data_IF_733898827132
#
_entry.id   IF_733898827132
#
_cell.length_a   1.000
_cell.length_b   1.000
_cell.length_c   1.000
_cell.angle_alpha   90.00
_cell.angle_beta   90.00
_cell.angle_gamma   90.00
#
_symmetry.space_group_name_H-M   'P 1'
#
loop_
_entity.id
_entity.type
_entity.pdbx_description
1 polymer ?
#
# COMPACT_ATOMS: atom_id res chain seq x y z
N UNK A 1 -8.87 7.79 -22.26
CA UNK A 1 -9.18 6.65 -22.10
C UNK A 1 -10.03 6.24 -21.35
N UNK A 2 -10.70 4.81 -22.14
CA UNK A 2 -11.48 4.26 -20.83
C UNK A 2 -11.23 3.87 -19.66
N UNK A 3 -11.49 4.41 -18.89
CA UNK A 3 -11.62 4.47 -17.33
C UNK A 3 -12.00 2.61 -17.07
N UNK A 4 -11.29 1.99 -16.43
CA UNK A 4 -11.46 0.71 -16.01
C UNK A 4 -12.99 0.40 -15.35
N UNK A 5 -13.45 1.51 -14.55
CA UNK A 5 -14.96 1.58 -13.42
C UNK A 5 -16.07 1.09 -14.70
N UNK A 6 -15.71 2.08 -16.02
CA UNK A 6 -16.60 2.46 -16.39
C UNK A 6 -16.73 1.45 -17.59
N UNK A 7 -16.32 0.14 -17.40
CA UNK A 7 -16.10 -0.86 -19.06
C UNK A 7 -17.81 -1.77 -18.39
N UNK A 8 -18.28 -1.65 -19.72
CA UNK A 8 -19.12 -2.84 -19.21
C UNK A 8 -19.02 -3.88 -20.15
N UNK A 9 -19.80 -4.88 -20.56
CA UNK A 9 -19.61 -6.03 -21.48
C UNK A 9 -20.07 -5.29 -23.22
N UNK A 10 -19.32 -5.89 -23.83
CA UNK A 10 -19.42 -5.72 -25.42
C UNK A 10 -18.63 -4.21 -25.88
N UNK A 11 -18.20 -3.40 -24.75
CA UNK A 11 -17.51 -2.09 -24.95
C UNK A 11 -15.83 -2.35 -25.56
N UNK A 12 -15.69 -1.38 -27.17
CA UNK A 12 -14.57 -1.30 -27.09
C UNK A 12 -13.42 -0.45 -26.51
N UNK A 13 -11.56 -1.23 -26.02
CA UNK A 13 -11.53 -0.46 -24.53
C UNK A 13 -9.76 0.04 -25.50
N UNK A 14 -9.83 1.20 -25.51
CA UNK A 14 -8.52 1.76 -26.24
C UNK A 14 -7.84 3.04 -25.13
N UNK A 15 -6.55 2.04 -25.05
CA UNK A 15 -6.04 3.36 -23.58
C UNK A 15 -4.45 2.55 -23.38
N UNK A 16 -4.23 3.23 -22.47
CA UNK A 16 -2.84 2.59 -21.74
C UNK A 16 -3.06 2.69 -20.70
N UNK A 17 -2.79 1.28 -19.92
CA UNK A 17 -2.72 0.89 -18.92
C UNK A 17 -1.31 -0.17 -18.21
N UNK A 18 -1.04 -0.02 -16.96
CA UNK A 18 -0.22 -0.61 -16.22
C UNK A 18 -0.77 -2.35 -16.41
N UNK A 19 0.91 -2.98 -16.23
CA UNK A 19 0.42 -4.74 -16.52
C UNK A 19 0.92 -5.33 -14.74
N UNK A 20 -0.77 -5.10 -13.91
CA UNK A 20 0.37 -5.63 -12.61
C UNK A 20 0.33 -6.73 -12.50
N UNK A 21 0.04 -8.15 -13.71
CA UNK A 21 0.01 -9.09 -13.50
C UNK A 21 0.02 -10.13 -14.83
N UNK A 22 1.18 -10.82 -14.98
CA UNK A 22 1.79 -11.30 -16.49
C UNK A 22 1.99 -12.82 -16.16
N UNK A 23 1.12 -13.37 -16.96
CA UNK A 23 1.37 -15.08 -17.06
C UNK A 23 1.05 -15.63 -18.47
N UNK A 24 2.15 -16.51 -19.20
CA UNK A 24 1.58 -17.10 -19.86
C UNK A 24 1.30 -18.66 -19.60
N UNK A 25 0.10 -18.92 -20.03
CA UNK A 25 -0.63 -20.13 -20.07
C UNK A 25 -0.70 -21.25 -21.12
N UNK A 26 -1.56 -22.17 -21.15
CA UNK A 26 -1.76 -22.88 -22.49
C UNK A 26 -3.63 -22.87 -21.93
N UNK A 27 -4.01 -23.35 -23.36
CA UNK A 27 -5.87 -23.55 -23.22
C UNK A 27 -5.59 -24.64 -23.31
N UNK A 28 -6.84 -25.50 -22.76
CA UNK A 28 -6.90 -26.86 -22.81
C UNK A 28 -6.63 -27.84 -24.43
N UNK A 29 -6.43 -26.90 -25.27
CA UNK A 29 -5.74 -27.54 -26.87
C UNK A 29 -4.55 -27.43 -27.00
N UNK A 30 -3.90 -26.70 -26.08
CA UNK A 30 -2.17 -26.72 -26.30
C UNK A 30 -2.08 -25.71 -26.60
N UNK A 31 -2.44 -24.80 -27.20
CA UNK A 31 -2.35 -23.24 -27.39
C UNK A 31 -1.66 -21.91 -26.52
N UNK A 32 -0.62 -21.52 -26.84
CA UNK A 32 0.04 -20.34 -25.71
C UNK A 32 -1.21 -18.95 -25.78
N UNK A 33 -1.28 -18.91 -24.32
CA UNK A 33 -1.57 -17.28 -24.59
C UNK A 33 -1.35 -16.41 -23.33
N UNK A 34 -1.51 -14.99 -23.55
CA UNK A 34 -0.97 -14.19 -22.00
C UNK A 34 -2.51 -14.11 -21.67
N UNK A 35 -2.53 -14.15 -20.20
CA UNK A 35 -3.51 -13.50 -18.97
C UNK A 35 -2.74 -12.48 -18.34
N UNK A 36 -3.29 -11.52 -18.53
CA UNK A 36 -2.95 -9.75 -17.87
C UNK A 36 -3.71 -9.90 -16.82
N UNK A 37 -3.36 -9.05 -16.00
CA UNK A 37 -4.22 -8.16 -15.35
C UNK A 37 -3.82 -6.61 -15.65
N UNK A 38 -5.01 -6.13 -15.99
CA UNK A 38 -4.65 -4.20 -16.39
C UNK A 38 -5.13 -3.85 -15.39
N UNK A 39 -4.07 -2.34 -14.55
CA UNK A 39 -5.10 -1.44 -14.15
C UNK A 39 -4.61 0.07 -14.43
N UNK A 40 -5.44 1.04 -14.12
CA UNK A 40 -5.60 1.80 -14.00
C UNK A 40 -5.95 2.46 -12.68
N UNK A 41 -6.01 4.30 -12.49
CA UNK A 41 -6.73 4.86 -10.95
C UNK A 41 -7.70 4.66 -10.72
N UNK A 42 -8.92 3.76 -11.21
CA UNK A 42 -10.31 3.25 -11.22
C UNK A 42 -10.57 2.11 -10.85
N UNK A 43 -9.82 1.22 -11.33
CA UNK A 43 -9.96 -0.26 -10.49
C UNK A 43 -8.82 -1.20 -11.79
N UNK A 44 -9.09 -2.18 -11.70
CA UNK A 44 -8.29 -3.63 -12.08
C UNK A 44 -9.12 -4.62 -13.30
N UNK A 45 -8.58 -4.77 -14.24
CA UNK A 45 -9.77 -6.20 -15.28
C UNK A 45 -8.53 -7.05 -15.76
N UNK A 46 -9.02 -8.40 -15.79
CA UNK A 46 -8.58 -9.40 -16.71
C UNK A 46 -8.36 -9.07 -17.92
N UNK A 47 -7.48 -9.55 -18.99
CA UNK A 47 -7.04 -9.28 -20.26
C UNK A 47 -6.50 -10.68 -20.74
N UNK A 48 -6.84 -10.96 -21.98
CA UNK A 48 -6.53 -12.02 -22.53
C UNK A 48 -5.93 -11.74 -23.54
N UNK A 49 -4.64 -12.38 -24.53
CA UNK A 49 -4.21 -11.88 -25.51
C UNK A 49 -3.78 -13.56 -26.17
N UNK A 50 -4.06 -13.56 -27.61
CA UNK A 50 -4.47 -15.26 -27.99
C UNK A 50 -3.69 -15.17 -29.31
N UNK A 51 -3.25 -13.94 -29.67
CA UNK A 51 -2.39 -13.99 -30.69
C UNK A 51 -0.99 -13.21 -30.57
N UNK A 52 0.28 -13.63 -31.63
CA UNK A 52 1.36 -13.33 -31.31
C UNK A 52 2.15 -13.19 -29.64
N UNK A 53 1.64 -14.25 -29.21
CA UNK A 53 2.02 -14.53 -27.77
C UNK A 53 3.49 -14.58 -27.07
N UNK A 54 4.22 -15.41 -28.73
CA UNK A 54 6.00 -15.11 -27.81
C UNK A 54 6.57 -14.08 -28.23
N UNK A 55 5.86 -13.29 -29.25
CA UNK A 55 6.60 -12.01 -29.83
C UNK A 55 5.98 -10.84 -28.30
N UNK A 56 4.88 -10.98 -28.16
CA UNK A 56 4.13 -10.18 -27.03
C UNK A 56 5.22 -10.15 -25.56
N UNK A 57 5.26 -11.63 -25.16
CA UNK A 57 5.74 -12.25 -23.97
C UNK A 57 7.03 -11.43 -23.82
N UNK A 58 8.01 -11.08 -24.78
CA UNK A 58 9.53 -10.89 -24.77
C UNK A 58 9.71 -9.33 -24.59
N UNK A 59 8.51 -8.18 -24.78
CA UNK A 59 8.20 -6.98 -25.03
C UNK A 59 7.70 -6.07 -23.78
N UNK A 60 7.47 -6.68 -22.72
CA UNK A 60 7.09 -6.48 -21.99
C UNK A 60 7.13 -7.13 -20.82
N UNK A 61 7.19 -6.49 -19.12
CA UNK A 61 6.92 -7.11 -18.09
C UNK A 61 6.07 -6.96 -17.16
N UNK A 62 5.49 -7.54 -16.28
CA UNK A 62 4.68 -7.01 -15.01
C UNK A 62 5.12 -5.67 -14.89
N UNK A 63 4.62 -4.97 -14.31
CA UNK A 63 5.05 -3.47 -14.10
C UNK A 63 5.28 -2.02 -14.96
N UNK A 64 5.14 -2.61 -16.30
CA UNK A 64 5.40 -2.02 -17.27
C UNK A 64 3.60 -1.23 -18.31
N UNK A 65 3.77 -0.31 -18.77
CA UNK A 65 2.56 0.34 -19.34
C UNK A 65 2.72 -0.13 -20.50
N UNK A 66 1.48 -0.58 -20.85
CA UNK A 66 1.22 -1.61 -22.40
C UNK A 66 0.25 -0.06 -22.93
N UNK A 67 -0.14 -0.05 -24.25
CA UNK A 67 -1.08 0.06 -25.20
C UNK A 67 -1.87 -0.97 -25.53
N UNK A 68 -3.35 -0.62 -25.32
CA UNK A 68 -4.39 -2.17 -25.27
C UNK A 68 -5.41 -1.54 -26.12
N UNK A 69 -5.82 -2.19 -27.41
CA UNK A 69 -6.63 -2.36 -28.36
C UNK A 69 -8.08 -3.48 -28.12
N UNK A 70 -8.93 -3.56 -27.32
CA UNK A 70 -9.47 -4.66 -27.09
C UNK A 70 -10.97 -4.53 -26.86
N UNK A 71 -11.97 -5.71 -26.59
CA UNK A 71 -13.47 -5.07 -26.10
C UNK A 71 -13.52 -6.36 -25.19
N UNK A 72 -14.32 -5.84 -24.20
CA UNK A 72 -14.82 -6.38 -22.91
C UNK A 72 -15.79 -7.32 -23.16
N UNK A 73 -15.54 -8.47 -22.78
CA UNK A 73 -16.36 -9.60 -22.64
C UNK A 73 -16.87 -9.87 -21.48
N UNK A 74 -17.88 -11.10 -21.32
CA UNK A 74 -18.04 -11.68 -19.86
C UNK A 74 -17.68 -12.99 -19.98
N UNK A 75 -16.78 -13.11 -18.85
CA UNK A 75 -16.20 -14.97 -19.17
C UNK A 75 -16.28 -15.26 -17.11
N UNK A 76 -17.60 -16.70 -17.23
CA UNK A 76 -17.53 -16.66 -15.81
C UNK A 76 -18.43 -15.69 -14.85
N UNK A 77 -19.34 -14.81 -15.13
CA UNK A 77 -19.23 -13.87 -14.52
C UNK A 77 -18.46 -12.67 -13.97
N UNK A 78 -17.29 -12.46 -15.04
CA UNK A 78 -16.51 -11.35 -14.71
C UNK A 78 -16.51 -10.97 -15.87
N UNK A 79 -15.96 -9.21 -15.71
CA UNK A 79 -16.22 -8.96 -17.04
C UNK A 79 -14.09 -9.22 -17.55
N UNK A 80 -13.47 -8.90 -18.88
CA UNK A 80 -12.43 -9.39 -18.90
C UNK A 80 -12.56 -8.53 -20.55
N UNK A 81 -10.68 -8.32 -21.02
CA UNK A 81 -10.74 -7.65 -21.87
C UNK A 81 -10.19 -8.39 -23.16
N UNK A 82 -10.67 -8.88 -24.01
CA UNK A 82 -10.42 -9.55 -25.24
C UNK A 82 -9.20 -8.84 -26.07
N UNK A 83 -8.14 -8.67 -25.98
CA UNK A 83 -7.00 -7.75 -26.15
C UNK A 83 -7.13 -8.16 -28.17
N UNK A 84 -7.15 -7.46 -28.57
CA UNK A 84 -6.98 -7.43 -30.11
C UNK A 84 -5.50 -6.92 -30.90
N UNK A 85 -4.81 -5.82 -30.21
CA UNK A 85 -3.54 -4.75 -30.76
C UNK A 85 -2.99 -5.00 -29.10
N UNK A 86 -1.71 -5.41 -28.55
CA UNK A 86 -1.13 -4.40 -27.50
C UNK A 86 0.56 -4.24 -27.93
N UNK A 87 0.90 -2.69 -27.34
CA UNK A 87 2.30 -2.97 -27.35
C UNK A 87 2.62 -1.68 -26.17
N UNK A 88 3.67 -2.06 -26.00
CA UNK A 88 4.58 -1.50 -25.05
C UNK A 88 4.66 -0.10 -24.83
N UNK A 89 3.90 0.57 -23.67
CA UNK A 89 3.76 1.90 -24.13
C UNK A 89 5.19 2.89 -23.02
N UNK A 90 6.38 3.07 -23.15
CA UNK A 90 7.62 3.48 -22.15
C UNK A 90 7.69 4.57 -22.33
N UNK A 91 6.58 5.59 -22.86
CA UNK A 91 6.64 6.95 -23.07
C UNK A 91 5.41 7.22 -21.42
N UNK A 92 4.79 6.58 -20.87
CA UNK A 92 3.79 6.73 -19.70
C UNK A 92 4.60 5.98 -18.42
N UNK A 93 4.69 6.82 -17.79
CA UNK A 93 4.92 6.25 -16.16
C UNK A 93 4.07 5.09 -15.63
N UNK A 94 4.30 4.02 -15.19
CA UNK A 94 3.33 2.47 -14.85
C UNK A 94 2.59 3.75 -13.31
N UNK A 95 3.97 4.22 -12.71
CA UNK A 95 3.22 4.36 -10.99
C UNK A 95 2.10 5.23 -11.20
N UNK A 96 1.41 6.07 -12.32
CA UNK A 96 -0.27 6.70 -12.99
C UNK A 96 -0.79 5.83 -12.99
N UNK A 97 -0.90 4.56 -13.04
CA UNK A 97 -1.40 3.90 -13.36
C UNK A 97 -2.19 2.81 -11.69
N UNK A 98 -1.59 3.20 -10.94
CA UNK A 98 -1.37 2.24 -9.53
C UNK A 98 -3.03 3.05 -9.21
N UNK A 99 -3.80 2.07 -8.74
CA UNK A 99 -5.31 2.65 -7.97
C UNK A 99 -4.65 4.01 -6.46
N UNK A 100 -5.57 4.88 -6.69
CA UNK A 100 -5.09 5.57 -5.82
C UNK A 100 -6.23 6.41 -5.14
N UNK A 101 -5.46 7.01 -3.68
CA UNK A 101 -6.25 7.45 -2.41
C UNK A 101 -7.84 8.42 -3.08
N UNK A 102 -8.63 8.14 -2.49
CA UNK A 102 -9.73 8.67 -2.80
C UNK A 102 -9.63 9.97 -1.83
N UNK A 103 -8.83 10.09 -0.76
CA UNK A 103 -8.73 11.51 -0.17
C UNK A 103 -8.15 11.75 -0.65
N UNK A 104 -7.86 13.64 0.07
CA UNK A 104 -6.63 14.74 -0.42
C UNK A 104 -5.52 13.87 0.16
N UNK A 105 -4.42 13.70 -0.58
CA UNK A 105 -3.42 13.47 0.59
C UNK A 105 -2.39 14.64 1.14
N UNK A 106 -2.86 16.18 0.95
CA UNK A 106 -2.48 17.27 1.74
C UNK A 106 -3.15 17.02 2.80
N UNK A 107 -4.33 16.85 2.83
CA UNK A 107 -5.13 16.83 4.42
C UNK A 107 -4.50 15.45 4.93
N UNK A 108 -4.27 14.56 4.37
CA UNK A 108 -3.85 13.15 5.38
C UNK A 108 -2.39 13.92 5.93
N UNK A 109 -1.33 14.44 5.28
CA UNK A 109 -0.12 15.11 6.09
C UNK A 109 -0.42 16.58 6.78
N UNK A 110 -0.88 17.17 6.60
CA UNK A 110 -1.54 17.60 8.15
C UNK A 110 -2.30 17.15 8.96
N UNK A 111 -3.00 16.14 8.89
CA UNK A 111 -3.21 14.71 9.95
C UNK A 111 -1.90 14.19 10.41
N UNK A 112 -1.69 14.03 9.78
CA UNK A 112 0.11 13.18 10.75
C UNK A 112 0.64 14.30 10.98
N UNK A 113 0.83 15.74 10.62
CA UNK A 113 1.76 16.39 11.11
C UNK A 113 1.16 17.07 12.30
N UNK A 114 -0.21 17.63 12.83
CA UNK A 114 -1.21 17.77 13.57
C UNK A 114 -0.77 16.40 14.95
N UNK A 115 -0.73 15.22 14.42
CA UNK A 115 -1.01 14.14 15.15
C UNK A 115 0.46 13.91 15.55
N UNK A 116 1.45 13.97 15.16
CA UNK A 116 3.28 14.11 15.66
C UNK A 116 2.94 15.05 16.27
N UNK A 117 2.77 16.45 16.30
CA UNK A 117 2.57 17.53 16.92
C UNK A 117 2.57 17.50 18.03
N UNK A 118 1.45 16.64 18.72
CA UNK A 118 0.77 16.05 20.31
C UNK A 118 1.83 15.68 20.94
N UNK A 119 2.81 15.03 20.31
CA UNK A 119 3.83 14.19 21.01
C UNK A 119 5.04 15.06 22.11
N UNK A 120 4.02 15.37 23.56
CA UNK A 120 5.04 16.11 24.46
C UNK A 120 6.39 15.76 24.71
N UNK A 121 6.81 13.71 25.03
CA UNK A 121 7.94 13.57 25.53
C UNK A 121 8.96 13.90 23.86
N UNK A 122 9.55 14.66 24.69
CA UNK A 122 11.05 15.04 23.71
C UNK A 122 11.63 14.12 22.95
N UNK A 123 11.76 12.82 23.90
CA UNK A 123 13.13 11.95 23.08
C UNK A 123 11.83 11.12 21.60
N UNK A 124 10.75 11.08 22.20
CA UNK A 124 9.94 10.48 21.08
C UNK A 124 9.43 11.36 19.96
N UNK A 125 9.11 12.02 20.62
CA UNK A 125 8.82 13.79 19.21
C UNK A 125 10.04 13.75 18.37
N UNK A 126 11.03 13.55 19.22
CA UNK A 126 12.21 13.79 17.92
C UNK A 126 12.94 12.62 16.61
N UNK A 127 12.07 11.24 17.46
CA UNK A 127 12.13 10.42 16.50
C UNK A 127 11.16 10.73 15.80
N UNK A 128 9.76 10.95 15.85
CA UNK A 128 8.87 11.09 15.02
C UNK A 128 8.92 12.37 13.73
N UNK A 129 9.89 12.94 14.34
CA UNK A 129 10.33 13.95 13.69
C UNK A 129 11.35 13.76 12.57
N UNK A 130 12.43 12.92 12.92
CA UNK A 130 13.72 12.82 11.98
C UNK A 130 12.57 11.92 10.92
N UNK A 131 11.81 10.94 11.19
CA UNK A 131 11.16 10.67 10.28
C UNK A 131 10.34 11.41 9.09
N UNK A 132 9.36 12.35 9.43
CA UNK A 132 8.66 13.06 8.46
C UNK A 132 9.04 14.76 8.12
N UNK A 133 10.58 14.61 8.81
CA UNK A 133 11.20 15.71 8.20
C UNK A 133 12.18 15.00 6.47
N UNK A 134 11.76 13.77 6.88
CA UNK A 134 12.65 12.96 5.27
C UNK A 134 11.73 13.05 3.96
N UNK A 135 11.83 13.78 3.43
CA UNK A 135 11.32 13.65 1.98
C UNK A 135 10.92 12.98 1.03
N UNK A 136 12.08 11.68 1.10
CA UNK A 136 12.02 10.88 0.43
C UNK A 136 11.11 9.77 1.30
N UNK A 137 10.91 9.73 2.50
CA UNK A 137 9.94 8.38 3.06
C UNK A 137 8.44 9.30 3.25
N UNK A 138 8.80 10.73 3.16
CA UNK A 138 6.85 11.32 3.20
C UNK A 138 6.76 10.73 2.04
N UNK A 139 7.27 11.00 0.56
CA UNK A 139 7.01 10.98 -0.68
C UNK A 139 6.65 9.54 -0.81
N UNK A 140 7.40 8.84 -0.22
CA UNK A 140 7.56 7.02 0.15
C UNK A 140 5.98 7.17 0.36
N UNK A 141 5.40 7.34 1.48
CA UNK A 141 4.21 6.71 2.63
C UNK A 141 2.87 7.86 1.16
N UNK A 142 3.02 8.88 0.78
CA UNK A 142 2.11 9.11 -0.45
C UNK A 142 2.16 8.30 -1.54
N UNK A 143 2.98 6.91 -1.89
CA UNK A 143 2.78 6.28 -3.15
C UNK A 143 2.90 4.87 -2.98
N UNK A 144 2.73 4.50 -1.00
CA UNK A 144 2.82 3.45 -1.25
C UNK A 144 1.67 2.75 -0.57
N UNK A 145 1.15 1.73 -0.39
CA UNK A 145 0.21 0.63 -0.22
C UNK A 145 0.71 0.09 1.16
N UNK A 146 -0.53 0.51 2.12
CA UNK A 146 -0.37 -0.50 3.46
C UNK A 146 -0.20 -1.76 3.38
N UNK A 147 -0.83 -2.93 2.78
CA UNK A 147 -0.77 -4.05 2.34
C UNK A 147 -1.77 -4.41 1.20
N UNK A 148 -1.67 -6.09 1.03
CA UNK A 148 -2.30 -6.45 -0.28
C UNK A 148 -3.55 -6.33 0.08
N UNK A 149 -4.32 -7.04 1.46
CA UNK A 149 -5.26 -6.91 1.88
C UNK A 149 -6.31 -5.65 2.47
N UNK A 150 -5.86 -4.59 2.96
CA UNK A 150 -6.26 -3.47 2.85
C UNK A 150 -5.28 -2.55 2.82
N UNK A 151 -6.14 -1.03 2.01
CA UNK A 151 -5.53 0.14 1.82
C UNK A 151 -4.53 -0.33 0.70
N UNK A 152 -4.58 -0.91 -0.20
CA UNK A 152 -3.96 -1.56 -1.20
C UNK A 152 -4.03 -0.68 -2.72
N UNK A 153 -3.51 0.83 -2.39
CA UNK A 153 -3.80 1.56 -3.55
C UNK A 153 -2.25 2.65 -2.69
N UNK A 154 -2.13 3.13 -3.70
CA UNK A 154 -0.97 4.45 -3.86
C UNK A 154 -1.88 5.73 -2.70
N UNK A 155 -0.55 5.80 -1.93
CA UNK A 155 -0.98 6.59 -0.77
C UNK A 155 -2.04 5.81 0.46
N UNK A 156 -2.29 4.31 0.53
CA UNK A 156 -2.85 3.51 1.51
C UNK A 156 -2.14 3.28 2.49
N UNK A 157 -0.98 3.61 2.62
CA UNK A 157 -0.03 3.65 3.33
C UNK A 157 -0.18 5.06 4.78
N UNK A 158 -0.28 6.01 3.70
CA UNK A 158 -0.29 6.66 4.58
C UNK A 158 -1.59 7.50 5.58
N UNK A 159 -2.95 6.92 4.80
CA UNK A 159 -4.03 6.83 5.15
C UNK A 159 -4.29 5.97 6.35
N UNK A 160 -3.42 4.32 6.16
CA UNK A 160 -3.72 3.71 7.28
C UNK A 160 -2.98 4.71 8.59
N UNK A 161 -1.91 5.04 8.39
CA UNK A 161 -1.13 5.44 9.51
C UNK A 161 -1.63 6.63 10.42
N UNK A 162 -2.54 7.19 9.03
CA UNK A 162 -3.20 8.69 10.09
C UNK A 162 -4.17 7.54 10.77
N UNK A 163 -5.26 6.80 9.80
CA UNK A 163 -5.90 6.41 10.28
C UNK A 163 -6.18 5.50 11.99
N UNK A 164 -4.94 4.85 11.74
CA UNK A 164 -4.14 3.96 12.91
C UNK A 164 -4.11 4.53 14.18
N UNK A 165 -3.30 5.96 14.02
CA UNK A 165 -2.68 6.71 14.64
C UNK A 165 -4.07 8.06 15.18
N UNK A 166 -5.24 8.35 14.91
CA UNK A 166 -6.23 8.65 15.15
C UNK A 166 -7.24 7.85 16.55
N UNK A 167 -7.07 6.62 15.93
CA UNK A 167 -7.99 5.77 16.80
C UNK A 167 -7.38 5.94 17.76
N UNK A 168 -5.74 5.40 17.96
CA UNK A 168 -5.13 5.76 19.12
C UNK A 168 -5.02 6.47 20.02
N UNK A 169 -4.80 8.10 18.93
CA UNK A 169 -5.57 9.01 19.68
C UNK A 169 -6.50 9.29 20.42
N UNK A 170 -7.70 8.70 19.69
CA UNK A 170 -9.07 8.89 20.68
C UNK A 170 -9.10 8.18 21.94
N UNK A 171 -8.39 6.74 21.97
CA UNK A 171 -8.29 6.07 22.78
C UNK A 171 -7.79 6.50 24.03
N UNK A 172 -6.64 7.61 24.13
CA UNK A 172 -5.66 7.68 25.10
C UNK A 172 -6.41 8.38 25.44
N UNK A 173 -7.59 9.66 24.77
CA UNK A 173 -8.23 10.75 25.49
C UNK A 173 -9.44 10.02 26.25
N UNK A 174 -9.74 8.69 26.61
CA UNK A 174 -10.78 7.82 27.15
C UNK A 174 -10.34 7.32 28.14
N UNK A 175 -8.96 6.76 28.19
CA UNK A 175 -8.20 6.36 29.14
C UNK A 175 -7.16 6.87 29.31
N UNK A 176 -6.90 7.62 30.18
CA UNK A 176 -5.95 8.75 31.00
C UNK A 176 -4.85 7.86 31.89
N UNK A 177 -4.75 6.38 31.42
CA UNK A 177 -3.95 5.62 31.94
C UNK A 177 -2.91 5.05 31.23
N UNK A 178 -3.26 5.54 29.46
CA UNK A 178 -2.30 5.33 28.49
C UNK A 178 -1.27 6.59 28.32
N UNK A 179 0.08 5.44 28.02
CA UNK A 179 0.86 6.85 27.91
C UNK A 179 0.84 7.34 26.09
N UNK A 180 -0.03 8.24 26.14
CA UNK A 180 -0.57 9.03 24.89
C UNK A 180 0.51 9.33 24.00
N UNK A 181 1.35 9.72 24.74
CA UNK A 181 2.95 9.85 23.44
C UNK A 181 3.39 8.85 22.70
N UNK A 182 3.64 7.39 23.89
CA UNK A 182 4.32 6.49 23.62
C UNK A 182 3.40 5.60 22.60
N UNK A 183 2.20 5.82 23.16
CA UNK A 183 1.43 5.18 21.66
C UNK A 183 1.42 5.83 20.70
N UNK A 184 0.81 7.46 20.56
CA UNK A 184 1.39 8.24 19.21
C UNK A 184 2.14 8.20 18.29
N UNK A 185 3.37 7.99 19.02
CA UNK A 185 4.93 7.52 18.35
C UNK A 185 4.39 6.57 17.58
N UNK A 186 4.19 5.21 18.82
CA UNK A 186 3.97 3.70 18.15
C UNK A 186 3.15 3.30 16.59
N UNK A 187 2.13 4.37 17.30
CA UNK A 187 0.71 4.32 15.68
C UNK A 187 1.39 4.78 14.61
N UNK A 188 2.22 6.12 14.70
CA UNK A 188 3.13 7.16 13.58
C UNK A 188 4.03 5.63 12.93
N UNK A 189 4.86 5.40 13.11
CA UNK A 189 6.04 4.39 13.27
C UNK A 189 6.04 2.92 13.02
N UNK A 190 4.76 2.62 13.26
CA UNK A 190 4.58 0.98 13.32
C UNK A 190 4.82 0.54 11.55
N UNK A 191 4.64 1.50 10.71
CA UNK A 191 4.46 0.53 9.44
C UNK A 191 5.61 1.33 8.32
N UNK A 192 6.32 2.05 9.33
CA UNK A 192 7.18 2.91 8.44
C UNK A 192 8.67 1.61 7.49
N UNK A 193 8.68 0.57 8.15
CA UNK A 193 9.14 -0.16 7.81
C UNK A 193 8.79 -0.75 6.14
N UNK A 194 7.58 -0.46 5.55
CA UNK A 194 7.08 -0.80 4.32
C UNK A 194 7.47 0.08 3.38
N UNK A 195 8.50 1.24 3.63
CA UNK A 195 8.72 2.19 3.15
C UNK A 195 10.78 1.20 2.19
N UNK A 196 10.84 0.57 3.33
CA UNK A 196 12.08 -0.31 2.76
C UNK A 196 11.70 -1.84 1.97
N UNK A 197 9.99 -2.38 2.13
CA UNK A 197 10.04 -3.65 1.87
C UNK A 197 9.25 -3.65 0.63
N UNK A 198 8.72 -2.50 0.19
CA UNK A 198 8.30 -2.02 -1.25
C UNK A 198 8.40 -1.28 -1.93
N UNK A 199 8.53 -1.64 -3.31
CA UNK A 199 8.44 -0.62 -4.34
C UNK A 199 7.35 -0.28 -5.13
N UNK A 200 7.72 1.19 -5.24
CA UNK A 200 6.60 2.24 -5.64
C UNK A 200 6.43 1.30 -6.93
N UNK A 201 5.20 1.76 -7.36
CA UNK A 201 4.64 1.21 -8.85
C UNK A 201 3.43 0.17 -8.94
N UNK A 202 2.54 -0.12 -10.22
CA UNK A 202 1.03 0.02 -10.61
C UNK A 202 0.81 -1.64 -9.44
N UNK A 203 2.24 -2.57 -9.08
CA UNK A 203 2.09 -3.81 -8.75
C UNK A 203 2.56 -3.99 -6.93
N UNK A 204 3.21 -2.89 -6.89
CA UNK A 204 3.71 -2.56 -5.41
C UNK A 204 4.38 -3.80 -4.82
N UNK A 205 5.65 -4.32 -5.78
CA UNK A 205 6.68 -5.63 -5.31
C UNK A 205 7.02 -5.23 -3.90
N UNK A 206 7.59 -6.63 -3.27
CA UNK A 206 8.38 -6.77 -2.55
C UNK A 206 9.82 -6.64 -2.85
N UNK A 207 10.82 -5.81 -2.04
CA UNK A 207 12.37 -5.43 -2.29
C UNK A 207 12.71 -7.15 -2.27
N UNK A 208 13.86 -7.64 -2.00
CA UNK A 208 14.64 -8.63 -1.83
C UNK A 208 14.96 -8.65 -0.43
N UNK A 209 15.26 -7.51 0.11
CA UNK A 209 15.28 -7.00 1.86
C UNK A 209 14.02 -7.06 2.56
N UNK A 210 12.95 -6.82 1.56
CA UNK A 210 11.57 -6.71 1.68
C UNK A 210 10.82 -8.24 2.00
N UNK A 211 11.43 -8.51 1.33
CA UNK A 211 10.73 -10.49 0.94
C UNK A 211 11.06 -11.25 2.20
N UNK A 212 12.28 -10.86 2.23
CA UNK A 212 13.37 -11.81 3.72
C UNK A 212 13.37 -11.51 4.96
N UNK A 213 13.17 -10.16 5.33
CA UNK A 213 12.66 -9.78 6.48
C UNK A 213 11.60 -9.20 6.97
N UNK A 214 10.93 -8.21 6.13
CA UNK A 214 9.33 -8.05 6.59
C UNK A 214 9.42 -6.84 6.84
N UNK A 215 8.44 -6.03 6.94
CA UNK A 215 8.56 -4.71 7.32
C UNK A 215 8.79 -4.35 8.94
N UNK A 216 8.25 -5.40 9.11
CA UNK A 216 8.32 -5.09 11.04
C UNK A 216 9.85 -5.01 11.51
N UNK A 217 10.73 -6.11 10.97
CA UNK A 217 12.28 -6.06 11.26
C UNK A 217 12.83 -4.66 10.16
N UNK A 218 12.05 -4.61 9.27
CA UNK A 218 12.72 -3.26 8.51
C UNK A 218 12.47 -1.88 9.54
N UNK A 219 11.36 -1.62 9.89
CA UNK A 219 10.93 -0.22 10.75
C UNK A 219 11.58 -0.68 12.01
N UNK A 220 11.81 -1.52 12.74
CA UNK A 220 12.76 -1.67 13.87
C UNK A 220 14.02 -0.71 13.75
N UNK A 221 14.61 -2.02 13.00
CA UNK A 221 16.12 -0.84 11.95
C UNK A 221 15.82 0.36 12.53
N UNK A 222 15.07 1.18 11.31
CA UNK A 222 14.79 2.15 10.93
C UNK A 222 14.56 3.22 11.88
N UNK A 223 13.64 2.55 13.22
CA UNK A 223 13.49 3.34 14.05
C UNK A 223 14.79 3.14 15.07
N UNK A 224 15.52 2.29 15.31
CA UNK A 224 16.57 2.02 16.05
C UNK A 224 17.76 2.93 15.62
N UNK A 225 18.05 3.42 14.64
CA UNK A 225 19.05 4.00 13.44
C UNK A 225 18.32 5.96 14.15
N UNK A 226 17.18 5.96 14.13
CA UNK A 226 16.99 7.15 14.59
C UNK A 226 16.75 7.51 16.10
N UNK A 227 16.83 6.85 17.02
CA UNK A 227 16.84 6.65 18.48
C UNK A 227 17.61 7.28 19.14
N UNK A 228 18.38 7.73 18.47
CA UNK A 228 19.95 8.71 19.00
C UNK A 228 19.24 10.08 20.25
N UNK A 229 19.98 9.33 21.37
CA UNK A 229 18.98 11.13 22.31
C UNK A 229 18.09 10.35 23.15
N UNK A 230 17.29 9.35 22.78
CA UNK A 230 16.09 8.87 23.59
C UNK A 230 16.39 8.20 24.54
N UNK A 231 15.85 8.01 25.88
CA UNK A 231 16.07 7.04 26.76
C UNK A 231 15.76 6.16 26.67
N UNK A 232 16.65 5.17 27.62
CA UNK A 232 16.17 3.95 26.92
C UNK A 232 15.06 2.87 27.42
N UNK A 233 14.08 3.49 28.11
CA UNK A 233 13.42 3.18 28.51
C UNK A 233 12.27 3.11 27.46
N UNK A 234 12.16 4.66 27.37
CA UNK A 234 10.83 4.84 26.38
C UNK A 234 11.08 4.47 25.17
N UNK A 235 12.40 4.22 24.37
CA UNK A 235 12.86 3.57 23.23
C UNK A 235 12.90 2.04 23.19
N UNK A 236 12.97 1.15 24.37
CA UNK A 236 12.04 -0.02 24.17
C UNK A 236 10.86 -0.80 24.31
N UNK A 237 10.08 0.73 25.21
CA UNK A 237 8.83 -0.10 24.95
C UNK A 237 7.99 0.69 23.27
N UNK A 238 8.88 1.56 22.92
CA UNK A 238 8.50 1.92 21.23
C UNK A 238 9.08 1.24 20.55
N UNK A 239 10.01 0.32 20.73
CA UNK A 239 10.33 -0.29 19.73
C UNK A 239 9.22 -1.96 20.00
N UNK A 240 9.06 -2.36 21.56
CA UNK A 240 8.08 -3.28 21.81
C UNK A 240 6.82 -3.34 21.72
N UNK A 241 6.38 -2.04 21.07
CA UNK A 241 4.75 -1.33 20.60
C UNK A 241 4.91 -2.08 18.97
N UNK A 242 6.25 -1.49 18.39
CA UNK A 242 6.06 -2.07 17.03
C UNK A 242 6.25 -2.97 16.87
N UNK A 243 6.94 -3.67 17.44
CA UNK A 243 7.04 -5.59 17.51
C UNK A 243 6.06 -6.08 16.85
N UNK A 244 5.39 -5.91 18.35
CA UNK A 244 3.96 -6.69 18.50
C UNK A 244 2.77 -6.23 17.74
N UNK A 245 2.57 -5.37 16.61
CA UNK A 245 1.44 -4.78 16.20
C UNK A 245 0.88 -5.80 15.13
N UNK A 246 1.38 -6.63 15.20
CA UNK A 246 0.87 -8.09 14.41
C UNK A 246 0.43 -9.50 14.85
N UNK A 247 0.88 -8.92 16.46
CA UNK A 247 0.37 -9.95 17.20
C UNK A 247 0.55 -9.80 19.20
N UNK A 248 -0.82 -9.46 19.26
CA UNK A 248 -1.42 -9.34 20.47
C UNK A 248 -0.97 -10.54 21.73
N UNK A 249 -0.40 -11.41 21.38
CA UNK A 249 -0.08 -12.91 22.14
C UNK A 249 1.29 -12.29 22.98
N UNK A 250 2.13 -11.23 22.17
CA UNK A 250 3.31 -11.01 22.44
C UNK A 250 3.33 -9.47 23.17
N UNK A 251 2.45 -9.13 22.90
CA UNK A 251 2.06 -7.67 23.95
C UNK A 251 1.95 -7.57 25.20
N UNK A 252 3.15 -7.07 25.81
CA UNK A 252 3.26 -6.83 27.01
C UNK A 252 3.01 -5.06 28.12
N UNK A 253 2.36 -4.82 27.38
CA UNK A 253 2.15 -3.40 27.43
C UNK A 253 0.65 -3.17 26.82
N UNK A 254 -0.01 -2.02 27.60
CA UNK A 254 -1.28 -1.75 27.24
C UNK A 254 -1.48 -0.98 26.18
N UNK A 255 -0.30 -0.53 25.68
CA UNK A 255 -0.07 0.72 24.59
C UNK A 255 0.06 -0.18 23.33
N UNK A 256 1.03 -1.37 23.39
CA UNK A 256 1.22 -2.39 22.34
C UNK A 256 -0.25 -2.87 22.01
N UNK A 257 -0.68 -3.16 22.90
CA UNK A 257 -2.12 -4.35 22.95
C UNK A 257 -3.13 -3.04 22.24
N UNK A 258 -2.89 -1.81 22.83
CA UNK A 258 -4.09 -0.74 22.02
C UNK A 258 -3.57 -0.66 20.34
N UNK A 259 -2.43 -0.61 20.31
CA UNK A 259 -1.64 -0.52 19.03
C UNK A 259 -2.32 -1.53 17.63
N UNK A 260 -2.29 -2.98 18.60
CA UNK A 260 -2.40 -3.96 17.32
C UNK A 260 -3.84 -4.42 17.64
N UNK A 261 -4.79 -3.73 18.35
CA UNK A 261 -6.62 -3.83 17.88
C UNK A 261 -6.50 -2.35 17.03
N UNK A 262 -5.91 -1.31 17.62
CA UNK A 262 -6.41 0.07 16.36
C UNK A 262 -5.87 -0.42 14.84
N UNK A 263 -4.44 -1.20 14.38
CA UNK A 263 -4.46 -1.23 13.19
C UNK A 263 -5.34 -2.84 12.48
N UNK A 264 -5.86 -3.35 13.59
CA UNK A 264 -6.78 -4.29 12.98
C UNK A 264 -8.04 -3.42 12.83
N UNK A 265 -8.87 -2.72 13.74
CA UNK A 265 -9.83 -1.82 13.20
C UNK A 265 -9.55 -0.96 12.32
N UNK A 266 -8.68 -0.33 11.93
CA UNK A 266 -8.49 0.09 10.45
C UNK A 266 -8.84 -0.64 9.05
N UNK A 267 -7.89 -1.81 9.44
CA UNK A 267 -7.85 -2.57 8.51
C UNK A 267 -8.73 -3.45 8.05
N UNK A 268 -9.66 -3.95 9.06
CA UNK A 268 -11.21 -4.17 9.00
C UNK A 268 -11.98 -2.99 8.74
N UNK A 269 -12.20 -1.80 8.53
CA UNK A 269 -13.22 -0.77 8.34
C UNK A 269 -12.47 -0.63 7.04
N UNK A 270 -11.51 -0.66 6.21
CA UNK A 270 -10.56 -0.43 4.75
C UNK A 270 -11.52 -1.18 4.02
N UNK A 271 -11.58 -2.43 4.19
CA UNK A 271 -11.95 -3.97 3.61
C UNK A 271 -13.39 -3.91 3.48
N UNK A 272 -14.45 -3.05 4.15
CA UNK A 272 -16.06 -3.01 3.79
C UNK A 272 -15.79 -2.27 2.92
N UNK A 273 -17.11 -2.78 1.94
CA UNK A 273 -17.76 -2.43 0.45
C UNK A 273 -18.61 -1.12 1.55
N UNK A 274 -18.42 0.61 1.23
CA UNK A 274 -19.53 1.03 1.57
C UNK A 274 -20.70 1.12 0.67
N UNK A 275 -21.80 1.24 1.48
CA UNK A 275 -22.96 0.70 1.30
C UNK A 275 -23.55 2.11 -0.31
N UNK A 276 -23.78 1.41 -0.74
CA UNK A 276 -24.72 2.69 -2.15
C UNK A 276 -25.50 3.27 -1.23
#
# INVERSE_FOLDING_TARGET
>A
MSAIAELSEERVVEGIYAVARKQRLRTKGGAPYLALELVDPSGRIDARVWHDVELLDARFAEGDAVRVLGRVEKFRNRLQVDVRTLEAAPEADPAEFAPTLRRDADELDGFLEFLAGEISHEGLAGIVTRFFSDDVLRASLRRLPASESHHSYAGGLLEHTVGVATICRETSQLHPRLRSDLLLAAALLHDVGRVAELTSGPTFRQTDEGRLLGHVHLGLRMVEERSSGTQPDARSELLHAIACHHDARSARTAEASVLYHANQLDAVAATRPIPD
#
